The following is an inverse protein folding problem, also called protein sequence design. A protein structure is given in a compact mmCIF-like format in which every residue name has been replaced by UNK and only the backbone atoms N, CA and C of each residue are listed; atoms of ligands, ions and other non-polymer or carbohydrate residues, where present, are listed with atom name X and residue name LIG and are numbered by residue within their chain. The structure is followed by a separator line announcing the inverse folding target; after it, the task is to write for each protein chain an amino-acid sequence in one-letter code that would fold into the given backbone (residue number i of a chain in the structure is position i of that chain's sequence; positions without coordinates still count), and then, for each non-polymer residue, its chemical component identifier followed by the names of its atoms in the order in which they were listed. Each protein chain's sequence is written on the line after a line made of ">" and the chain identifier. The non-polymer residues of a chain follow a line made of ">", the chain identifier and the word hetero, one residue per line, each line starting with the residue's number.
data_IF_120483065983
#
_entry.id   IF_120483065983
#
_cell.length_a   1.000
_cell.length_b   1.000
_cell.length_c   1.000
_cell.angle_alpha   90.00
_cell.angle_beta   90.00
_cell.angle_gamma   90.00
#
_symmetry.space_group_name_H-M   'P 1'
#
loop_
_entity.id
_entity.type
_entity.pdbx_description
1 polymer ?
#
# COMPACT_ATOMS: atom_id res chain seq x y z
N UNK A 1 11.59 18.96 -14.48
CA UNK A 1 12.96 19.90 -14.26
C UNK A 1 13.68 18.39 -13.43
N UNK A 2 14.75 17.60 -14.33
CA UNK A 2 15.26 16.34 -13.43
C UNK A 2 16.65 16.67 -13.19
N UNK A 3 17.15 16.67 -11.55
CA UNK A 3 17.73 16.63 -10.74
C UNK A 3 18.88 15.52 -10.91
N UNK A 4 18.77 14.58 -12.05
CA UNK A 4 19.19 13.15 -12.19
C UNK A 4 20.81 13.72 -13.83
N UNK A 5 20.47 14.52 -14.46
CA UNK A 5 21.62 14.78 -15.19
C UNK A 5 22.87 14.62 -14.83
N UNK A 6 23.76 13.49 -14.74
CA UNK A 6 25.24 14.37 -14.27
C UNK A 6 25.81 15.07 -15.27
N UNK A 7 25.63 15.87 -16.17
CA UNK A 7 25.99 16.55 -17.32
C UNK A 7 25.79 17.87 -16.74
N UNK A 8 24.55 17.84 -16.26
CA UNK A 8 24.16 19.20 -15.51
C UNK A 8 24.92 19.65 -13.74
N UNK A 9 25.08 18.34 -13.32
CA UNK A 9 25.58 18.74 -12.26
C UNK A 9 26.86 18.57 -12.11
N UNK A 10 28.06 18.22 -13.32
CA UNK A 10 29.00 18.86 -13.75
C UNK A 10 28.96 20.00 -13.73
N UNK A 11 28.58 20.66 -14.48
CA UNK A 11 28.26 22.29 -15.12
C UNK A 11 28.17 22.93 -13.93
N UNK A 12 27.22 22.80 -12.97
CA UNK A 12 26.94 23.29 -12.08
C UNK A 12 28.03 23.70 -10.64
N UNK A 13 28.65 22.36 -10.75
CA UNK A 13 29.80 22.33 -9.96
C UNK A 13 31.10 23.27 -10.46
N UNK A 14 31.22 23.29 -11.68
CA UNK A 14 31.98 24.18 -12.35
C UNK A 14 31.99 25.62 -11.71
N UNK A 15 30.72 25.49 -12.11
CA UNK A 15 29.62 27.35 -11.88
C UNK A 15 30.57 27.63 -10.78
N UNK A 16 29.95 26.77 -9.28
CA UNK A 16 30.25 27.32 -7.80
C UNK A 16 31.43 27.48 -7.23
N UNK A 17 32.22 27.82 -6.79
CA UNK A 17 33.20 28.03 -6.09
C UNK A 17 33.01 27.78 -5.09
N UNK A 18 31.85 27.93 -4.32
CA UNK A 18 31.70 27.37 -2.82
C UNK A 18 31.65 26.09 -3.33
N UNK A 19 30.84 25.41 -3.94
CA UNK A 19 30.46 23.95 -3.92
C UNK A 19 31.96 23.39 -4.28
N UNK A 20 32.56 23.79 -5.13
CA UNK A 20 34.03 23.20 -5.03
C UNK A 20 34.51 22.81 -3.91
N UNK A 21 34.77 23.80 -2.93
CA UNK A 21 35.51 24.43 -1.94
C UNK A 21 35.44 23.11 -0.94
N UNK A 22 33.19 22.71 -0.90
CA UNK A 22 32.95 22.04 0.03
C UNK A 22 33.42 20.83 -0.29
N UNK A 23 33.18 20.49 -1.53
CA UNK A 23 33.83 18.68 -2.49
C UNK A 23 35.39 18.65 -2.33
N UNK A 24 35.88 19.42 -2.31
CA UNK A 24 37.60 19.45 -2.36
C UNK A 24 38.06 18.81 -1.18
N UNK A 25 36.69 18.68 0.26
CA UNK A 25 37.51 18.47 1.60
C UNK A 25 36.96 16.93 1.48
N UNK A 26 35.64 16.38 0.93
CA UNK A 26 35.42 15.09 0.87
C UNK A 26 35.72 13.94 -0.18
N UNK A 27 35.88 14.79 -1.83
CA UNK A 27 36.14 14.21 -3.04
C UNK A 27 37.23 15.04 -3.67
N UNK A 28 38.63 15.12 -3.27
CA UNK A 28 39.05 16.08 -4.31
C UNK A 28 39.76 15.70 -5.89
N UNK A 29 39.12 14.00 -6.20
CA UNK A 29 39.59 13.69 -7.04
C UNK A 29 38.38 14.09 -8.18
N UNK A 30 37.29 14.42 -7.60
CA UNK A 30 36.03 15.10 -8.20
C UNK A 30 36.33 16.29 -8.69
N UNK A 31 36.80 17.16 -7.72
CA UNK A 31 37.38 18.27 -8.30
C UNK A 31 38.43 18.79 -9.21
N UNK A 32 39.23 17.69 -9.35
CA UNK A 32 40.65 17.56 -10.41
C UNK A 32 39.35 17.24 -11.38
N UNK A 33 38.84 16.57 -11.53
CA UNK A 33 38.47 15.88 -12.68
C UNK A 33 36.95 17.40 -13.59
N UNK A 34 36.89 18.00 -12.42
CA UNK A 34 35.41 18.83 -13.20
C UNK A 34 36.76 20.41 -13.56
N UNK A 35 37.84 20.79 -12.54
CA UNK A 35 38.50 21.58 -12.90
C UNK A 35 39.46 21.68 -14.32
N UNK A 36 39.93 20.34 -14.53
CA UNK A 36 40.26 19.65 -15.95
C UNK A 36 39.44 19.57 -16.66
N UNK A 37 37.90 19.87 -16.77
CA UNK A 37 36.67 19.51 -17.87
C UNK A 37 37.02 17.97 -18.45
N UNK A 38 37.18 17.27 -17.57
CA UNK A 38 37.67 16.24 -17.82
C UNK A 38 36.00 15.24 -17.16
N UNK A 39 35.06 15.47 -18.02
CA UNK A 39 33.66 14.76 -17.71
C UNK A 39 33.84 12.92 -17.59
N UNK A 40 34.52 13.07 -18.45
CA UNK A 40 34.62 11.18 -18.69
C UNK A 40 35.49 10.75 -16.74
N UNK A 41 36.15 11.28 -16.38
CA UNK A 41 36.78 10.94 -15.17
C UNK A 41 36.04 11.39 -14.17
N UNK A 42 35.09 12.19 -14.31
CA UNK A 42 34.18 12.77 -13.28
C UNK A 42 33.00 11.69 -13.65
N UNK A 43 32.77 11.53 -14.11
CA UNK A 43 31.55 10.32 -14.64
C UNK A 43 32.28 8.56 -13.88
N UNK A 44 33.65 8.55 -13.79
CA UNK A 44 34.02 7.31 -13.36
C UNK A 44 33.94 7.34 -11.64
N UNK A 45 34.09 8.53 -11.30
CA UNK A 45 34.36 8.83 -9.58
C UNK A 45 33.38 8.83 -9.14
N UNK A 46 32.30 9.24 -9.95
CA UNK A 46 31.14 9.35 -9.23
C UNK A 46 30.00 7.60 -9.82
N UNK A 47 30.63 7.08 -10.28
CA UNK A 47 30.07 5.85 -9.99
C UNK A 47 30.85 5.07 -9.53
N UNK A 48 32.02 5.69 -9.18
CA UNK A 48 32.84 4.44 -8.21
C UNK A 48 31.79 4.84 -6.44
N UNK A 49 31.29 5.93 -6.24
CA UNK A 49 31.05 6.64 -5.25
C UNK A 49 29.21 5.65 -5.12
N UNK A 50 28.91 5.40 -6.31
CA UNK A 50 27.35 4.50 -6.53
C UNK A 50 27.21 3.28 -5.08
N UNK A 51 25.56 3.51 -4.80
CA UNK A 51 25.53 2.63 -3.82
C UNK A 51 25.95 1.22 -3.81
N UNK A 52 25.63 0.84 -5.58
CA UNK A 52 26.01 -0.36 -6.03
C UNK A 52 27.35 -0.98 -5.75
N UNK A 53 28.16 -0.16 -6.47
CA UNK A 53 29.90 -0.09 -6.23
C UNK A 53 30.04 -0.37 -5.09
N UNK A 54 29.28 0.46 -3.90
CA UNK A 54 30.08 -0.15 -2.59
C UNK A 54 29.21 -1.12 -1.60
N UNK A 55 28.40 -1.61 -2.16
CA UNK A 55 27.26 -2.86 -2.16
C UNK A 55 28.02 -3.62 -2.63
N UNK A 56 28.67 -3.94 -3.63
CA UNK A 56 29.48 -5.34 -4.48
C UNK A 56 31.06 -5.22 -3.27
N UNK A 57 31.62 -3.61 -3.25
CA UNK A 57 32.94 -3.84 -2.44
C UNK A 57 32.75 -4.50 -1.05
N UNK A 58 31.66 -4.32 -0.39
CA UNK A 58 31.16 -4.50 1.21
C UNK A 58 30.83 -6.13 0.32
N UNK A 59 30.53 -6.56 -0.13
CA UNK A 59 30.35 -8.23 -0.41
C UNK A 59 31.38 -8.77 -0.80
N UNK A 60 32.47 -8.35 -1.38
CA UNK A 60 33.75 -8.98 -1.53
C UNK A 60 34.53 -8.90 -0.67
N UNK A 61 34.12 -8.13 0.26
CA UNK A 61 35.10 -7.96 1.84
C UNK A 61 34.32 -9.00 2.48
N UNK A 62 32.82 -9.05 2.76
CA UNK A 62 32.43 -9.91 3.46
C UNK A 62 32.86 -11.32 3.23
N UNK A 63 32.96 -11.46 1.59
CA UNK A 63 33.62 -12.75 1.20
C UNK A 63 35.06 -12.99 1.47
N UNK A 64 35.75 -12.00 1.73
CA UNK A 64 37.41 -12.22 2.33
C UNK A 64 37.66 -12.93 3.69
N UNK A 65 36.65 -12.34 4.78
CA UNK A 65 36.46 -12.58 5.79
C UNK A 65 36.53 -14.26 6.30
N UNK A 66 36.75 -14.72 7.70
CA UNK A 66 36.16 -16.22 8.19
C UNK A 66 34.95 -16.56 7.85
N UNK A 67 34.17 -17.46 6.79
CA UNK A 67 32.72 -18.13 6.21
C UNK A 67 32.41 -18.48 7.28
N UNK A 68 33.22 -19.09 8.77
CA UNK A 68 32.74 -19.79 10.05
C UNK A 68 32.19 -18.54 10.99
N UNK A 69 32.49 -17.50 10.49
CA UNK A 69 32.38 -16.51 11.73
C UNK A 69 30.47 -16.15 11.70
N UNK A 70 30.06 -16.18 12.61
CA UNK A 70 28.63 -16.34 12.88
C UNK A 70 28.44 -14.60 12.54
N UNK A 71 29.13 -13.69 12.81
CA UNK A 71 28.78 -12.17 12.52
C UNK A 71 28.73 -11.75 10.59
N UNK A 72 29.61 -12.89 9.86
CA UNK A 72 29.85 -12.63 8.83
C UNK A 72 28.61 -13.56 8.35
N UNK A 73 28.79 -14.40 8.72
CA UNK A 73 27.27 -15.39 8.32
C UNK A 73 25.88 -14.76 7.88
N UNK A 74 25.66 -13.58 9.61
CA UNK A 74 24.41 -12.82 9.69
C UNK A 74 24.47 -11.76 8.68
N UNK A 75 25.44 -11.06 8.75
CA UNK A 75 25.50 -10.15 7.32
C UNK A 75 24.96 -10.84 5.81
N UNK A 76 25.77 -11.88 5.31
CA UNK A 76 25.69 -12.65 4.40
C UNK A 76 24.04 -12.75 4.08
N UNK A 77 23.16 -13.63 5.08
CA UNK A 77 22.46 -13.73 5.10
C UNK A 77 21.18 -13.10 4.99
N UNK A 78 21.66 -11.51 5.58
CA UNK A 78 20.78 -10.53 5.24
C UNK A 78 21.05 -9.94 4.53
N UNK A 79 22.07 -9.80 3.74
CA UNK A 79 21.93 -9.22 2.00
C UNK A 79 21.31 -10.44 0.80
N UNK A 80 21.71 -11.24 1.42
CA UNK A 80 20.63 -12.63 0.35
C UNK A 80 19.31 -12.68 0.99
N UNK A 81 18.97 -12.24 2.06
CA UNK A 81 17.25 -11.94 1.91
C UNK A 81 16.83 -10.64 1.43
N UNK A 82 17.49 -9.25 1.82
CA UNK A 82 16.82 -8.29 0.83
C UNK A 82 17.44 -8.56 -0.51
N UNK A 83 18.24 -9.39 -1.31
CA UNK A 83 18.03 -9.10 -3.06
C UNK A 83 17.40 -10.23 -3.08
N UNK A 84 16.40 -11.35 -2.83
CA UNK A 84 15.59 -11.89 -2.53
C UNK A 84 14.14 -11.05 -2.45
N UNK A 85 14.28 -10.00 -1.51
CA UNK A 85 13.09 -9.16 -1.50
C UNK A 85 13.35 -8.73 -2.64
N UNK A 86 14.29 -8.21 -3.26
CA UNK A 86 14.23 -6.93 -4.67
C UNK A 86 13.81 -7.31 -5.89
N UNK A 87 14.34 -8.69 -5.62
CA UNK A 87 13.72 -9.30 -6.77
C UNK A 87 12.84 -9.86 -6.73
N UNK A 88 11.82 -10.13 -5.89
CA UNK A 88 10.26 -10.20 -5.81
C UNK A 88 10.27 -9.54 -6.14
N UNK A 89 10.25 -8.22 -5.48
CA UNK A 89 9.62 -6.91 -6.01
C UNK A 89 9.70 -6.18 -7.58
N UNK A 90 11.07 -6.36 -7.93
CA UNK A 90 11.40 -5.86 -9.41
C UNK A 90 10.33 -7.17 -10.60
N UNK A 91 10.03 -8.09 -9.93
CA UNK A 91 9.37 -9.23 -10.83
C UNK A 91 7.92 -8.84 -10.50
N UNK A 92 7.13 -8.35 -9.63
CA UNK A 92 6.05 -7.64 -8.82
C UNK A 92 5.74 -6.78 -9.54
N UNK A 93 6.68 -5.99 -10.46
CA UNK A 93 6.47 -4.42 -10.89
C UNK A 93 6.68 -4.72 -12.40
N UNK A 94 6.79 -5.72 -12.74
CA UNK A 94 7.04 -5.99 -14.40
C UNK A 94 5.84 -6.77 -14.69
N UNK A 95 5.11 -7.96 -13.75
CA UNK A 95 4.22 -8.71 -14.05
C UNK A 95 2.63 -8.27 -13.66
N UNK A 96 2.78 -7.60 -11.82
CA UNK A 96 1.86 -7.40 -11.68
C UNK A 96 1.57 -6.03 -10.91
N UNK A 97 1.69 -4.58 -11.86
CA UNK A 97 2.21 -3.21 -11.47
C UNK A 97 1.06 -2.70 -10.27
N UNK A 98 -0.32 -3.26 -10.81
CA UNK A 98 -1.43 -3.12 -10.24
C UNK A 98 -1.12 -3.33 -8.78
N UNK A 99 -0.77 -4.36 -7.82
CA UNK A 99 -0.54 -4.61 -6.55
C UNK A 99 0.17 -3.26 -6.35
N UNK A 100 0.98 -2.46 -6.72
CA UNK A 100 1.35 -1.15 -6.16
C UNK A 100 0.85 0.21 -6.26
N UNK A 101 -0.77 -0.07 -6.96
CA UNK A 101 -1.84 0.84 -6.83
C UNK A 101 -2.77 1.10 -5.76
N UNK A 102 -3.27 2.20 -5.44
CA UNK A 102 -4.49 2.37 -4.53
C UNK A 102 -5.61 1.95 -5.29
N UNK A 103 -6.06 0.40 -4.23
CA UNK A 103 -7.33 -0.08 -4.83
C UNK A 103 -8.67 0.96 -4.30
N UNK A 104 -9.00 1.47 -5.21
CA UNK A 104 -10.07 2.43 -4.19
C UNK A 104 -11.56 1.50 -4.31
N UNK A 105 -11.72 1.30 -3.03
CA UNK A 105 -12.78 0.63 -2.47
C UNK A 105 -14.43 1.19 -2.94
N UNK A 106 -15.37 0.17 -3.57
CA UNK A 106 -16.31 0.30 -4.20
C UNK A 106 -17.57 0.63 -3.14
N UNK A 107 -17.90 1.59 -3.44
CA UNK A 107 -19.56 2.25 -2.90
C UNK A 107 -20.73 2.41 -3.95
N UNK A 108 -22.01 2.23 -3.75
CA UNK A 108 -22.63 2.77 -4.43
C UNK A 108 -23.69 3.76 -3.24
N UNK A 109 -24.80 4.11 -3.67
CA UNK A 109 -25.59 5.41 -3.07
C UNK A 109 -26.96 4.61 -3.15
N UNK A 110 -27.84 4.10 -2.22
CA UNK A 110 -28.77 3.65 -1.90
C UNK A 110 -29.90 4.19 -1.17
N UNK A 111 -31.28 4.16 -0.91
CA UNK A 111 -32.08 4.23 0.20
C UNK A 111 -32.37 3.18 0.75
N UNK A 112 -32.49 3.74 2.58
CA UNK A 112 -33.18 2.49 3.17
C UNK A 112 -34.46 2.95 3.72
N UNK A 113 -35.37 3.13 3.61
CA UNK A 113 -36.77 3.90 4.12
C UNK A 113 -36.86 5.33 4.03
N UNK A 114 -36.07 5.36 2.69
CA UNK A 114 -36.17 7.17 2.20
C UNK A 114 -35.14 7.47 2.76
N UNK A 115 -34.24 6.98 3.31
CA UNK A 115 -33.01 7.79 3.83
C UNK A 115 -31.73 7.28 3.40
N UNK A 116 -30.80 8.53 2.61
CA UNK A 116 -29.72 8.22 1.63
C UNK A 116 -28.78 6.83 2.45
N UNK A 117 -27.98 6.00 1.77
CA UNK A 117 -27.35 5.07 2.48
C UNK A 117 -26.33 5.14 1.46
N UNK A 118 -25.09 5.43 1.99
CA UNK A 118 -23.79 4.72 1.11
C UNK A 118 -23.38 3.18 1.87
N UNK A 119 -23.34 2.46 0.63
CA UNK A 119 -23.44 1.28 0.94
C UNK A 119 -21.79 0.88 0.40
N UNK A 120 -20.87 -0.29 0.96
CA UNK A 120 -19.83 -0.44 0.73
C UNK A 120 -20.17 -1.64 -0.04
N UNK A 121 -19.45 -2.40 -0.90
CA UNK A 121 -19.85 -3.49 -1.85
C UNK A 121 -18.11 -4.46 -1.76
N UNK A 122 -19.07 -5.42 -1.36
CA UNK A 122 -17.47 -6.58 -0.80
C UNK A 122 -18.51 -7.83 -1.15
N UNK A 123 -17.78 -8.43 -2.11
CA UNK A 123 -18.06 -9.98 -2.87
C UNK A 123 -17.42 -11.22 -1.93
N UNK A 124 -16.26 -10.26 -1.02
CA UNK A 124 -15.88 -11.74 -0.13
C UNK A 124 -16.73 -11.61 1.35
N UNK A 125 -17.71 -10.79 1.83
CA UNK A 125 -18.59 -10.74 3.03
C UNK A 125 -19.50 -11.62 2.63
N UNK A 126 -20.11 -12.73 3.22
CA UNK A 126 -21.06 -13.93 2.88
C UNK A 126 -22.40 -13.25 3.03
N UNK A 127 -22.59 -12.15 4.41
CA UNK A 127 -23.75 -11.56 4.59
C UNK A 127 -23.83 -10.28 4.17
N UNK A 128 -25.15 -9.89 3.83
CA UNK A 128 -25.17 -8.69 3.83
C UNK A 128 -25.42 -7.78 5.14
N UNK A 129 -24.70 -6.63 5.83
CA UNK A 129 -24.45 -6.19 6.86
C UNK A 129 -24.98 -4.67 7.11
N UNK A 130 -26.05 -4.44 8.38
CA UNK A 130 -25.77 -2.67 8.31
C UNK A 130 -25.59 -2.56 10.21
N UNK A 131 -25.29 -1.49 10.02
CA UNK A 131 -24.48 -0.89 11.47
C UNK A 131 -25.72 -0.83 12.34
N UNK A 132 -26.14 -0.54 13.31
CA UNK A 132 -26.87 -0.26 14.47
C UNK A 132 -27.15 1.18 14.23
N UNK A 133 -26.66 2.65 13.84
CA UNK A 133 -26.65 3.75 13.84
C UNK A 133 -27.23 4.07 12.21
N UNK A 134 -27.29 3.48 11.08
CA UNK A 134 -27.40 3.38 10.34
C UNK A 134 -29.30 2.61 10.40
N UNK A 135 -29.46 1.66 11.27
CA UNK A 135 -30.54 1.19 11.23
C UNK A 135 -31.76 2.07 12.15
N UNK A 136 -30.88 3.07 12.79
CA UNK A 136 -31.77 3.96 14.06
C UNK A 136 -32.00 4.70 13.03
N UNK A 137 -31.20 5.78 12.70
CA UNK A 137 -31.38 6.86 11.46
C UNK A 137 -32.42 6.20 10.53
N UNK A 138 -32.27 5.55 9.84
CA UNK A 138 -33.48 5.13 8.71
C UNK A 138 -34.39 4.46 9.40
N UNK A 139 -34.75 4.41 10.81
CA UNK A 139 -35.94 4.04 11.79
C UNK A 139 -36.28 2.51 11.03
N UNK A 140 -35.83 1.51 11.25
CA UNK A 140 -36.26 0.34 10.75
C UNK A 140 -36.08 -0.73 11.85
N UNK A 141 -34.90 0.32 13.00
CA UNK A 141 -34.78 -1.00 14.60
C UNK A 141 -35.64 -1.82 14.44
N UNK A 142 -37.26 -1.43 14.39
CA UNK A 142 -38.41 -2.14 14.87
C UNK A 142 -38.49 -3.24 13.91
N UNK A 143 -37.92 -3.85 13.28
CA UNK A 143 -37.63 -4.61 12.62
C UNK A 143 -36.87 -5.54 12.77
N UNK A 144 -35.61 -5.11 13.66
CA UNK A 144 -34.61 -6.36 14.13
C UNK A 144 -35.19 -7.29 14.85
N UNK A 145 -35.02 -8.37 14.36
CA UNK A 145 -35.34 -9.87 15.06
C UNK A 145 -34.30 -10.05 15.90
N UNK A 146 -33.83 -9.82 17.28
CA UNK A 146 -33.18 -10.26 18.73
C UNK A 146 -32.78 -11.64 18.79
N UNK A 147 -34.19 -12.88 18.29
CA UNK A 147 -33.47 -14.06 18.39
C UNK A 147 -32.13 -14.46 17.38
N UNK A 148 -32.26 -13.91 16.15
CA UNK A 148 -30.67 -13.80 15.72
C UNK A 148 -29.42 -12.82 16.01
N UNK A 149 -29.44 -12.63 17.54
CA UNK A 149 -28.18 -11.87 18.19
C UNK A 149 -27.36 -12.83 18.32
N UNK A 150 -26.05 -12.43 18.32
CA UNK A 150 -25.11 -13.45 18.33
C UNK A 150 -23.35 -12.75 18.09
N UNK A 151 -22.55 -13.14 18.02
CA UNK A 151 -21.33 -13.16 18.26
C UNK A 151 -20.79 -13.72 16.60
N UNK A 152 -20.77 -12.79 15.71
CA UNK A 152 -19.60 -12.59 14.16
C UNK A 152 -18.07 -12.43 14.84
N UNK A 153 -17.68 -13.70 14.10
CA UNK A 153 -16.15 -13.85 13.95
C UNK A 153 -15.61 -13.98 12.85
N UNK A 154 -15.01 -12.88 12.32
CA UNK A 154 -13.93 -12.52 11.18
C UNK A 154 -13.14 -12.47 11.09
N UNK A 155 -12.71 -10.77 10.64
CA UNK A 155 -11.33 -10.37 10.99
C UNK A 155 -11.86 -9.53 12.26
N UNK A 156 -12.10 -9.82 13.42
CA UNK A 156 -12.57 -9.30 14.53
C UNK A 156 -13.62 -10.01 15.03
N UNK A 157 -13.63 -9.70 16.62
CA UNK A 157 -15.48 -10.44 17.02
C UNK A 157 -16.24 -8.97 17.03
N UNK A 158 -17.14 -9.27 16.29
CA UNK A 158 -18.14 -8.02 16.60
C UNK A 158 -19.84 -8.86 16.47
N UNK A 159 -20.25 -7.98 17.63
CA UNK A 159 -21.73 -7.94 18.18
C UNK A 159 -23.32 -8.42 17.28
N UNK A 160 -23.39 -9.13 16.78
CA UNK A 160 -24.70 -8.80 15.80
C UNK A 160 -25.97 -8.71 17.24
N UNK A 161 -26.55 -7.65 16.95
CA UNK A 161 -27.76 -6.94 17.68
C UNK A 161 -29.09 -8.25 17.23
N UNK A 162 -28.92 -8.52 15.85
CA UNK A 162 -29.95 -9.51 15.47
C UNK A 162 -30.12 -8.91 13.76
N UNK A 163 -31.47 -9.87 13.27
CA UNK A 163 -31.97 -9.81 11.84
C UNK A 163 -32.37 -8.91 11.28
N UNK A 164 -32.96 -8.22 10.33
CA UNK A 164 -33.93 -8.25 9.48
C UNK A 164 -34.24 -8.88 8.13
N UNK A 165 -35.44 -9.45 8.26
CA UNK A 165 -35.43 -10.87 7.35
C UNK A 165 -35.80 -9.95 6.32
N UNK A 166 -36.60 -8.76 5.99
CA UNK A 166 -36.75 -8.14 4.82
C UNK A 166 -36.36 -7.07 5.00
N UNK A 167 -35.79 -6.46 3.97
CA UNK A 167 -35.97 -4.48 3.66
C UNK A 167 -36.02 -4.35 2.32
N UNK A 168 -36.56 -3.22 1.94
CA UNK A 168 -36.24 -2.33 0.18
C UNK A 168 -35.15 -2.06 0.25
N UNK A 169 -34.34 -2.47 -0.33
CA UNK A 169 -33.02 -1.52 -0.94
C UNK A 169 -33.52 -0.75 -2.22
N UNK A 170 -33.64 0.67 -2.33
CA UNK A 170 -34.07 1.47 -3.68
C UNK A 170 -31.98 1.74 -3.54
N UNK A 171 -32.03 1.22 -4.93
CA UNK A 171 -30.61 1.79 -6.04
C UNK A 171 -31.43 2.07 -7.47
N UNK A 172 -31.12 3.87 -7.54
CA UNK A 172 -31.96 4.45 -8.70
C UNK A 172 -33.34 4.27 -8.44
N UNK A 173 -34.05 3.56 -8.94
CA UNK A 173 -35.26 3.48 -9.44
C UNK A 173 -35.92 2.15 -8.83
N UNK A 174 -35.09 0.98 -8.13
CA UNK A 174 -35.25 -0.01 -8.46
C UNK A 174 -35.41 -0.49 -6.80
N UNK A 175 -36.10 -1.69 -6.41
CA UNK A 175 -36.10 -1.65 -5.15
C UNK A 175 -35.87 -3.12 -4.88
N UNK A 176 -34.58 -3.78 -4.12
CA UNK A 176 -34.60 -4.99 -3.83
C UNK A 176 -34.43 -5.54 -2.51
N UNK A 177 -35.32 -6.66 -2.81
CA UNK A 177 -35.45 -7.34 -1.12
C UNK A 177 -33.84 -7.90 -0.57
N UNK A 178 -33.82 -7.02 0.67
CA UNK A 178 -32.92 -7.64 1.17
C UNK A 178 -33.06 -7.63 2.97
N UNK A 179 -32.33 -9.06 3.02
CA UNK A 179 -32.01 -9.24 4.69
C UNK A 179 -30.50 -8.99 5.07
N UNK A 180 -30.43 -8.12 6.08
CA UNK A 180 -29.49 -7.71 6.99
C UNK A 180 -29.30 -8.04 8.15
N UNK A 181 -28.35 -8.22 8.42
CA UNK A 181 -27.54 -8.38 9.80
C UNK A 181 -27.41 -7.13 10.65
N UNK A 182 -27.78 -6.67 11.53
CA UNK A 182 -27.56 -5.78 12.38
C UNK A 182 -26.14 -5.83 13.64
N UNK A 183 -25.27 -4.93 13.18
CA UNK A 183 -23.73 -4.81 13.88
C UNK A 183 -24.07 -3.92 14.85
N UNK A 184 -23.77 -3.97 16.13
CA UNK A 184 -23.69 -2.74 17.05
C UNK A 184 -22.21 -1.62 16.49
N UNK A 185 -21.43 -2.31 16.37
CA UNK A 185 -20.11 -1.13 16.35
C UNK A 185 -19.23 -2.09 14.77
N UNK A 186 -20.02 -0.64 13.62
CA UNK A 186 -19.19 -1.00 12.30
C UNK A 186 -18.85 0.47 11.72
N UNK A 187 -18.01 0.41 11.17
CA UNK A 187 -17.27 1.86 10.83
C UNK A 187 -18.24 2.49 9.62
N UNK A 188 -18.62 1.81 8.20
CA UNK A 188 -19.56 1.93 7.65
C UNK A 188 -21.37 1.70 7.96
N UNK A 189 -22.03 2.28 7.27
CA UNK A 189 -23.42 2.36 7.14
C UNK A 189 -23.56 0.83 7.00
N UNK A 190 -23.76 0.51 5.77
CA UNK A 190 -24.10 -0.52 4.85
C UNK A 190 -22.77 -1.68 4.57
N UNK A 191 -22.68 -2.32 4.04
CA UNK A 191 -22.09 -3.17 3.49
C UNK A 191 -22.98 -4.60 2.45
N UNK A 192 -22.67 -4.69 1.42
CA UNK A 192 -23.30 -5.11 0.53
C UNK A 192 -22.67 -6.91 0.30
N UNK A 193 -22.94 -7.83 1.06
CA UNK A 193 -22.60 -8.88 0.94
C UNK A 193 -23.01 -9.57 -0.48
N UNK A 194 -21.97 -11.36 -0.13
CA UNK A 194 -22.29 -11.91 -1.77
C UNK A 194 -23.93 -12.54 -1.75
N UNK A 195 -24.38 -12.53 -0.46
CA UNK A 195 -26.27 -13.00 -0.29
C UNK A 195 -26.61 -12.48 -1.18
N UNK A 196 -26.67 -10.67 -1.69
CA UNK A 196 -27.55 -10.03 -1.95
C UNK A 196 -26.81 -9.72 -3.46
N UNK A 197 -25.42 -10.09 -3.88
CA UNK A 197 -25.19 -9.86 -5.04
C UNK A 197 -25.60 -10.86 -5.73
N UNK A 198 -25.09 -11.91 -5.81
CA UNK A 198 -25.80 -13.12 -6.45
C UNK A 198 -27.06 -13.29 -6.38
N UNK A 199 -27.97 -12.80 -5.39
CA UNK A 199 -29.47 -13.22 -5.94
C UNK A 199 -29.82 -12.31 -6.98
N UNK A 200 -29.45 -11.17 -7.03
CA UNK A 200 -29.59 -10.12 -8.25
C UNK A 200 -29.11 -10.00 -9.32
N UNK A 201 -28.07 -10.81 -9.94
CA UNK A 201 -27.50 -11.23 -11.04
C UNK A 201 -27.98 -10.85 -12.52
#
# INVERSE_FOLDING_TARGET
>A
MNPRDPRQLFEMIRSNPEMLQQIRQNSPQLVDAVQRGDFNRFMQHIAAESPEMQQRMELDRLASLDPFDPEVQRRIHEIINMQNVQENMEHAVEHAPEVFGHVIMLYINCKVNGHLVKAFVDSGAQMTIMSKACAERCGIMRLVDRRFSGIAKGVGTQKILGRIHLAQLEIEKNYFATSLSVLEDQPMDMLLGLDMLRRHQ
#
